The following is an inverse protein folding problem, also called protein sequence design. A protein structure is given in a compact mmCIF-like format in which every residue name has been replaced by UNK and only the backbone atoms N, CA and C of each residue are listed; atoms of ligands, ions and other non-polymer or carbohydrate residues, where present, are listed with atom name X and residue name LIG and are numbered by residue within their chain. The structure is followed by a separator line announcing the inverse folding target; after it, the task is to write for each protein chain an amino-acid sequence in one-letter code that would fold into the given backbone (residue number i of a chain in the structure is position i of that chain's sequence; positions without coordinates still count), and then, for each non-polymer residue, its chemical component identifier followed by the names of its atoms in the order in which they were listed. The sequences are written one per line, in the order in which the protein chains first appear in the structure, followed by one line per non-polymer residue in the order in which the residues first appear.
data_IF_624816975598
#
_entry.id   IF_624816975598
#
_cell.length_a   1.000
_cell.length_b   1.000
_cell.length_c   1.000
_cell.angle_alpha   90.00
_cell.angle_beta   90.00
_cell.angle_gamma   90.00
#
_symmetry.space_group_name_H-M   'P 1'
#
loop_
_entity.id
_entity.type
_entity.pdbx_description
1 polymer ?
#
# COMPACT_ATOMS: atom_id res chain seq x y z
N UNK A 1 -22.70 0.85 -8.96
CA UNK A 1 -21.39 -0.24 -9.92
C UNK A 1 -20.99 0.48 -10.85
N UNK A 2 -19.70 0.65 -10.28
CA UNK A 2 -19.08 1.64 -11.44
C UNK A 2 -17.88 0.32 -12.55
N UNK A 3 -17.52 1.11 -13.58
CA UNK A 3 -16.86 -0.07 -14.50
C UNK A 3 -15.58 0.81 -15.01
N UNK A 4 -14.47 -0.01 -15.30
CA UNK A 4 -12.99 0.82 -14.94
C UNK A 4 -13.37 0.48 -16.72
N UNK A 5 -12.62 1.68 -17.43
CA UNK A 5 -12.28 2.38 -18.39
C UNK A 5 -11.13 1.64 -19.13
N UNK A 6 -11.23 0.58 -19.98
CA UNK A 6 -10.10 -0.43 -20.54
C UNK A 6 -10.55 -0.04 -22.01
N UNK A 7 -9.55 -0.20 -22.98
CA UNK A 7 -9.84 -0.55 -24.32
C UNK A 7 -11.19 -1.03 -24.96
N UNK A 8 -11.14 -2.01 -24.42
CA UNK A 8 -12.82 -2.86 -24.68
C UNK A 8 -14.10 -1.71 -24.12
N UNK A 9 -14.08 -1.41 -23.11
CA UNK A 9 -15.27 -0.77 -22.11
C UNK A 9 -14.62 1.34 -23.07
N UNK A 10 -13.79 1.39 -23.45
CA UNK A 10 -14.13 2.45 -24.33
C UNK A 10 -15.06 2.64 -25.23
N UNK A 11 -14.81 2.04 -25.98
CA UNK A 11 -15.68 1.55 -27.50
C UNK A 11 -17.16 1.22 -27.27
N UNK A 12 -17.33 0.91 -26.07
CA UNK A 12 -18.57 1.10 -25.55
C UNK A 12 -19.83 2.31 -25.03
N UNK A 13 -18.62 3.52 -25.06
CA UNK A 13 -19.31 4.21 -24.47
C UNK A 13 -19.71 5.06 -25.52
N UNK A 14 -21.01 5.64 -25.07
CA UNK A 14 -22.43 5.89 -26.22
C UNK A 14 -21.82 7.14 -26.51
N UNK A 15 -21.41 8.18 -25.47
CA UNK A 15 -21.41 9.73 -25.36
C UNK A 15 -20.27 10.20 -26.21
N UNK A 16 -19.74 10.34 -27.15
CA UNK A 16 -18.51 10.69 -27.83
C UNK A 16 -17.16 11.68 -27.64
N UNK A 17 -17.83 12.69 -26.57
CA UNK A 17 -17.22 13.90 -25.90
C UNK A 17 -16.83 12.74 -24.90
N UNK A 18 -17.93 12.43 -24.02
CA UNK A 18 -16.77 11.15 -22.87
C UNK A 18 -15.80 10.35 -23.03
N UNK A 19 -16.43 9.46 -24.25
CA UNK A 19 -15.09 8.39 -25.17
C UNK A 19 -13.82 9.45 -25.26
N UNK A 20 -13.90 10.43 -25.84
CA UNK A 20 -12.58 11.36 -26.51
C UNK A 20 -12.48 12.03 -25.31
N UNK A 21 -12.68 12.10 -24.46
CA UNK A 21 -12.00 12.59 -22.46
C UNK A 21 -11.50 11.57 -21.98
N UNK A 22 -12.55 10.22 -21.50
CA UNK A 22 -11.41 9.17 -20.98
C UNK A 22 -10.69 8.29 -22.15
N UNK A 23 -10.67 8.94 -23.23
CA UNK A 23 -9.18 7.64 -23.90
C UNK A 23 -7.65 8.53 -23.28
N UNK A 24 -7.77 9.00 -23.06
CA UNK A 24 -6.28 10.11 -22.44
C UNK A 24 -5.96 8.86 -21.24
N UNK A 25 -6.92 8.68 -20.61
CA UNK A 25 -6.66 7.65 -19.48
C UNK A 25 -6.26 6.13 -19.40
N UNK A 26 -6.97 5.82 -20.93
CA UNK A 26 -6.78 4.64 -21.56
C UNK A 26 -5.24 4.66 -21.87
N UNK A 27 -4.89 5.74 -22.90
CA UNK A 27 -3.67 6.08 -23.65
C UNK A 27 -2.46 6.28 -22.36
N UNK A 28 -2.90 6.66 -21.54
CA UNK A 28 -1.86 7.15 -20.22
C UNK A 28 -1.24 5.68 -19.54
N UNK A 29 -2.55 5.19 -19.53
CA UNK A 29 -2.10 3.82 -19.17
C UNK A 29 -1.70 2.69 -19.79
N UNK A 30 -1.87 2.48 -21.55
CA UNK A 30 -1.32 1.67 -21.94
C UNK A 30 0.56 2.22 -22.32
N UNK A 31 0.65 3.72 -22.25
CA UNK A 31 1.71 4.09 -22.32
C UNK A 31 2.84 3.32 -21.07
N UNK A 32 2.21 3.69 -20.06
CA UNK A 32 2.96 2.93 -18.67
C UNK A 32 2.88 1.54 -18.84
N UNK A 33 2.27 0.82 -19.45
CA UNK A 33 2.52 -0.81 -19.79
C UNK A 33 3.60 -0.95 -20.68
N UNK A 34 3.92 -0.22 -21.75
CA UNK A 34 4.64 -0.14 -22.63
C UNK A 34 5.94 0.22 -22.01
N UNK A 35 6.31 1.15 -21.27
CA UNK A 35 7.13 1.53 -20.13
C UNK A 35 7.47 0.35 -18.93
N UNK A 36 6.96 -0.40 -18.67
CA UNK A 36 7.45 -1.36 -17.74
C UNK A 36 7.88 -2.61 -18.72
N UNK A 37 6.70 -2.70 -20.27
CA UNK A 37 7.93 -3.66 -20.71
C UNK A 37 9.05 -3.82 -20.93
N UNK A 38 9.84 -2.39 -20.95
CA UNK A 38 10.84 -2.13 -21.20
C UNK A 38 12.32 -2.67 -20.29
N UNK A 39 11.78 -2.77 -18.92
CA UNK A 39 12.43 -3.94 -17.87
C UNK A 39 12.78 -5.47 -18.86
N UNK A 40 12.09 -5.82 -20.06
CA UNK A 40 12.01 -7.11 -20.04
C UNK A 40 11.86 -8.36 -19.35
N UNK A 41 10.61 -8.02 -18.05
CA UNK A 41 10.20 -9.00 -17.55
C UNK A 41 8.50 -9.33 -17.91
N UNK A 42 8.24 -10.43 -18.32
CA UNK A 42 7.06 -10.71 -19.07
C UNK A 42 6.10 -10.37 -18.13
N UNK A 43 4.73 -9.76 -18.51
CA UNK A 43 3.70 -9.35 -18.09
C UNK A 43 2.31 -10.86 -18.14
N UNK A 44 1.73 -10.80 -16.87
CA UNK A 44 0.75 -11.54 -17.05
C UNK A 44 -0.37 -10.91 -15.81
N UNK A 45 -1.49 -11.21 -16.85
CA UNK A 45 -2.81 -10.93 -16.22
C UNK A 45 -3.45 -11.26 -14.75
N UNK A 46 -3.83 -10.58 -13.59
CA UNK A 46 -4.19 -11.55 -12.97
C UNK A 46 -5.48 -11.75 -12.51
N UNK A 47 -6.17 -12.77 -12.18
CA UNK A 47 -7.42 -13.40 -12.39
C UNK A 47 -8.35 -12.63 -10.74
N UNK A 48 -8.91 -11.29 -11.49
CA UNK A 48 -9.52 -10.39 -10.51
C UNK A 48 -10.49 -11.55 -9.42
N UNK A 49 -11.10 -12.28 -10.42
CA UNK A 49 -12.63 -13.19 -9.88
C UNK A 49 -12.11 -14.04 -9.05
N UNK A 50 -11.05 -14.58 -9.12
CA UNK A 50 -10.16 -15.64 -8.31
C UNK A 50 -10.13 -15.20 -7.39
N UNK A 51 -9.83 -13.91 -7.15
CA UNK A 51 -9.16 -13.32 -5.70
C UNK A 51 -10.34 -12.85 -5.08
N UNK A 52 -11.43 -12.30 -5.63
CA UNK A 52 -12.41 -11.60 -5.03
C UNK A 52 -13.38 -12.73 -4.36
N UNK A 53 -13.45 -13.96 -5.38
CA UNK A 53 -13.79 -15.42 -4.83
C UNK A 53 -13.13 -16.26 -3.49
N UNK A 54 -11.66 -15.79 -3.34
CA UNK A 54 -10.76 -16.27 -2.72
C UNK A 54 -11.41 -15.24 -1.20
N UNK A 55 -11.60 -13.87 -1.03
CA UNK A 55 -11.63 -13.36 -0.43
C UNK A 55 -12.91 -12.96 0.25
N UNK A 56 -14.02 -13.58 -0.44
CA UNK A 56 -15.51 -13.95 0.09
C UNK A 56 -15.26 -15.03 0.98
N UNK A 57 -14.43 -16.30 0.26
CA UNK A 57 -14.27 -17.47 1.24
C UNK A 57 -13.46 -17.20 2.50
N UNK A 58 -12.32 -16.14 2.39
CA UNK A 58 -11.76 -16.33 3.72
C UNK A 58 -12.33 -15.38 4.83
N UNK A 59 -13.28 -14.16 4.62
CA UNK A 59 -14.03 -13.52 4.88
C UNK A 59 -15.55 -14.54 5.83
N UNK A 60 -15.91 -15.46 5.01
CA UNK A 60 -16.72 -16.48 5.27
C UNK A 60 -16.19 -17.61 6.26
N UNK A 61 -14.82 -17.82 6.86
CA UNK A 61 -13.94 -18.49 7.24
C UNK A 61 -12.97 -17.65 8.56
N UNK A 62 -13.86 -16.20 9.03
CA UNK A 62 -13.63 -15.42 9.42
C UNK A 62 -12.34 -14.32 9.68
N UNK A 63 -11.61 -14.13 8.29
CA UNK A 63 -10.47 -13.02 8.49
C UNK A 63 -11.18 -12.34 8.17
N UNK A 64 -10.23 -11.13 8.48
CA UNK A 64 -10.70 -9.75 8.64
C UNK A 64 -10.18 -9.22 7.06
N UNK A 65 -11.12 -8.24 6.70
CA UNK A 65 -11.34 -7.86 5.22
C UNK A 65 -11.07 -6.37 5.24
N UNK A 66 -9.95 -5.78 4.85
CA UNK A 66 -9.61 -3.88 5.25
C UNK A 66 -9.31 -3.64 4.28
N UNK A 67 -9.40 -2.07 4.13
CA UNK A 67 -8.84 -1.26 3.36
C UNK A 67 -8.89 -1.52 2.01
N UNK A 68 -10.53 -1.34 1.73
CA UNK A 68 -10.51 -2.08 0.23
C UNK A 68 -9.97 -3.79 -0.37
N UNK A 69 -9.80 -3.85 0.43
CA UNK A 69 -9.84 -5.28 0.37
C UNK A 69 -8.35 -5.72 0.46
N UNK A 70 -7.23 -5.02 0.82
CA UNK A 70 -6.02 -4.84 0.32
C UNK A 70 -5.53 -5.14 1.58
N UNK A 71 -5.82 -5.71 2.55
CA UNK A 71 -5.76 -6.01 3.70
C UNK A 71 -6.29 -6.77 4.59
N UNK A 72 -5.85 -8.35 4.59
CA UNK A 72 -6.51 -9.37 4.95
C UNK A 72 -5.71 -9.92 6.34
N UNK A 73 -6.34 -10.01 7.41
CA UNK A 73 -5.79 -10.81 8.61
C UNK A 73 -6.42 -11.59 9.61
N UNK A 74 -5.79 -12.94 10.03
CA UNK A 74 -6.21 -13.39 11.25
C UNK A 74 -5.96 -12.97 12.35
N UNK A 75 -6.81 -13.36 13.60
CA UNK A 75 -6.21 -13.47 14.77
C UNK A 75 -5.42 -11.69 14.96
N UNK A 76 -3.67 -11.83 15.30
CA UNK A 76 -3.48 -10.22 15.78
C UNK A 76 -2.71 -9.80 14.44
N UNK A 77 -2.93 -8.48 14.37
CA UNK A 77 -2.45 -6.91 13.56
C UNK A 77 -1.29 -6.28 14.27
N UNK A 78 -0.60 -6.00 13.85
CA UNK A 78 0.43 -5.19 14.53
C UNK A 78 -0.38 -3.63 14.69
N UNK A 79 -0.31 -2.80 15.35
CA UNK A 79 -0.75 -1.48 15.90
C UNK A 79 -0.52 -0.47 15.00
N UNK A 80 0.63 -0.67 14.66
CA UNK A 80 1.18 -0.07 13.58
C UNK A 80 0.98 -0.50 11.97
N UNK A 81 0.50 -1.36 12.39
CA UNK A 81 -0.54 -1.75 10.57
C UNK A 81 -1.87 -0.99 10.29
N UNK A 82 -2.34 -1.22 11.79
CA UNK A 82 -3.60 -0.50 11.77
C UNK A 82 -3.40 0.91 10.90
N UNK A 83 -2.21 1.72 11.65
CA UNK A 83 -1.87 3.26 12.03
C UNK A 83 -1.64 3.59 10.28
N UNK A 84 -0.50 2.35 9.98
CA UNK A 84 -0.30 2.17 8.29
C UNK A 84 -1.31 2.83 6.99
N UNK A 85 -2.46 2.72 7.57
CA UNK A 85 -3.60 2.93 6.72
C UNK A 85 -3.40 4.55 6.44
N UNK A 86 -3.72 5.75 7.37
CA UNK A 86 -3.03 6.57 7.17
C UNK A 86 -1.64 7.50 7.52
N UNK A 87 -1.44 6.70 8.10
CA UNK A 87 -0.22 7.34 8.44
C UNK A 87 0.44 8.40 9.40
N UNK A 88 -0.83 8.72 10.02
CA UNK A 88 -1.09 9.97 11.21
C UNK A 88 -0.61 9.60 12.10
N UNK A 89 0.44 10.13 12.50
CA UNK A 89 1.51 10.18 13.45
C UNK A 89 2.27 8.97 13.39
N UNK A 90 2.40 8.90 12.84
CA UNK A 90 3.66 7.85 12.13
C UNK A 90 4.87 8.06 11.26
N UNK A 91 6.19 7.87 12.07
CA UNK A 91 6.88 8.54 11.11
C UNK A 91 8.18 6.87 11.08
N UNK A 92 8.84 6.37 9.92
CA UNK A 92 9.43 5.26 9.52
C UNK A 92 11.21 6.26 9.16
N UNK A 93 12.45 5.91 10.17
CA UNK A 93 13.26 6.67 9.61
C UNK A 93 13.98 5.55 9.29
N UNK A 94 15.60 5.60 8.87
CA UNK A 94 16.74 4.90 8.81
C UNK A 94 18.15 5.38 9.13
N UNK A 95 18.94 4.83 9.82
CA UNK A 95 20.64 5.52 9.84
C UNK A 95 21.17 5.53 8.96
N UNK A 96 21.01 4.81 7.84
CA UNK A 96 21.66 4.40 6.85
C UNK A 96 21.19 3.27 5.62
N UNK A 97 21.26 3.16 4.58
CA UNK A 97 20.88 2.30 3.58
C UNK A 97 22.28 0.74 3.17
N UNK A 98 23.70 1.08 4.53
CA UNK A 98 24.48 0.02 4.62
C UNK A 98 23.41 -1.10 4.96
N UNK A 99 23.99 -2.34 4.10
CA UNK A 99 23.40 -3.54 4.30
C UNK A 99 24.80 -4.53 4.43
N UNK A 100 24.53 -5.75 4.92
CA UNK A 100 25.70 -6.69 5.09
C UNK A 100 24.64 -8.07 3.74
N UNK A 101 23.84 -7.74 3.43
CA UNK A 101 22.53 -8.53 2.36
C UNK A 101 22.68 -7.79 1.12
N UNK A 102 22.48 -8.76 0.01
CA UNK A 102 22.19 -8.67 -1.20
C UNK A 102 20.86 -8.92 -2.05
N UNK A 103 19.65 -8.79 -0.99
CA UNK A 103 19.06 -9.39 -1.42
C UNK A 103 18.41 -9.01 -3.31
N UNK A 104 18.08 -9.77 -4.08
CA UNK A 104 17.25 -9.66 -5.70
C UNK A 104 16.64 -8.76 -5.47
N UNK A 105 15.57 -8.69 -4.73
CA UNK A 105 14.30 -8.06 -4.72
C UNK A 105 14.25 -6.74 -3.46
N UNK A 106 15.38 -6.16 -3.09
CA UNK A 106 15.39 -5.23 -1.73
C UNK A 106 15.36 -4.08 -2.80
N UNK A 107 14.30 -3.01 -2.34
CA UNK A 107 14.04 -2.00 -2.94
C UNK A 107 14.69 -0.48 -2.30
N UNK A 108 15.75 -1.00 -1.55
CA UNK A 108 16.61 0.36 -1.10
C UNK A 108 17.40 1.13 -2.07
N UNK A 109 17.92 0.05 -3.37
CA UNK A 109 18.43 0.65 -4.31
C UNK A 109 17.50 1.46 -5.42
N UNK A 110 16.35 2.14 -4.96
CA UNK A 110 15.42 2.49 -5.63
C UNK A 110 15.68 4.29 -5.08
N UNK A 111 15.89 3.99 -3.91
CA UNK A 111 15.50 5.48 -2.91
C UNK A 111 16.88 6.81 -3.69
N UNK A 112 16.09 7.35 -3.87
CA UNK A 112 17.42 9.06 -3.87
C UNK A 112 18.28 8.62 -3.55
N UNK A 113 19.41 9.31 -4.04
CA UNK A 113 20.87 9.36 -3.33
C UNK A 113 21.06 8.15 -2.43
N UNK A 114 21.02 6.97 -2.70
CA UNK A 114 21.00 5.61 -2.48
C UNK A 114 22.26 5.45 -1.91
N UNK A 115 23.43 5.86 -3.11
CA UNK A 115 24.98 5.86 -2.62
C UNK A 115 25.54 6.43 -1.26
N UNK A 116 24.72 7.58 -1.41
CA UNK A 116 25.17 8.70 -0.69
C UNK A 116 24.73 8.23 0.88
N UNK A 117 23.75 7.64 1.14
CA UNK A 117 22.95 6.70 2.19
C UNK A 117 23.89 5.61 2.29
N UNK A 118 24.63 4.88 1.26
CA UNK A 118 24.99 3.43 2.21
C UNK A 118 26.76 4.13 2.68
N UNK A 119 26.78 5.43 2.06
CA UNK A 119 28.42 5.52 2.53
C UNK A 119 28.11 6.76 4.08
N UNK A 120 27.18 6.98 4.28
CA UNK A 120 27.09 8.29 4.74
C UNK A 120 25.79 7.65 6.34
N UNK A 121 26.06 8.12 7.67
CA UNK A 121 25.09 8.10 8.58
C UNK A 121 24.35 9.23 8.92
N UNK A 122 22.99 9.16 8.60
CA UNK A 122 21.84 10.16 8.93
C UNK A 122 22.33 10.43 10.73
N UNK A 123 21.83 11.64 11.09
CA UNK A 123 21.78 11.96 12.76
C UNK A 123 20.12 11.75 12.57
N UNK A 124 20.05 10.95 13.25
CA UNK A 124 18.37 10.56 13.49
C UNK A 124 17.74 11.45 14.75
N UNK A 125 19.11 11.99 15.86
CA UNK A 125 18.62 12.24 17.24
C UNK A 125 18.25 13.77 16.82
N UNK A 126 18.60 14.37 15.99
CA UNK A 126 18.77 15.76 15.52
C UNK A 126 16.86 15.75 14.55
N UNK A 127 16.80 14.62 13.48
CA UNK A 127 15.42 14.47 13.29
C UNK A 127 14.72 14.02 14.02
N UNK A 128 14.59 13.40 15.07
CA UNK A 128 13.31 13.28 16.06
C UNK A 128 12.87 14.80 16.89
N UNK A 129 14.63 15.29 17.30
CA UNK A 129 14.58 16.63 18.03
C UNK A 129 13.63 17.82 16.99
N UNK A 130 13.40 17.81 15.48
CA UNK A 130 13.04 18.56 14.25
C UNK A 130 11.39 18.10 14.38
N UNK A 131 11.14 16.99 14.51
CA UNK A 131 9.56 16.27 14.82
C UNK A 131 9.17 17.17 15.94
N UNK A 132 9.79 17.08 17.09
CA UNK A 132 9.44 17.87 18.06
C UNK A 132 9.50 19.28 18.27
N UNK A 133 10.37 19.87 17.40
CA UNK A 133 9.92 21.05 17.55
C UNK A 133 9.16 22.10 16.35
N UNK A 134 8.58 20.79 15.50
CA UNK A 134 7.17 21.09 14.63
C UNK A 134 5.88 20.79 15.36
N UNK A 135 6.31 20.62 16.47
CA UNK A 135 5.37 19.80 17.54
C UNK A 135 4.07 19.24 17.38
N UNK A 136 5.16 17.85 16.53
CA UNK A 136 4.61 16.47 15.37
C UNK A 136 4.21 15.76 16.84
N UNK A 137 2.73 14.84 16.59
CA UNK A 137 1.91 14.15 17.78
C UNK A 137 2.27 12.87 17.21
N UNK A 138 3.80 12.18 17.32
CA UNK A 138 3.96 11.12 16.72
C UNK A 138 3.90 10.00 17.73
N UNK A 139 2.63 8.94 17.51
CA UNK A 139 2.43 7.78 18.24
C UNK A 139 3.16 6.58 17.65
N UNK A 140 3.69 6.31 16.36
CA UNK A 140 4.70 5.14 15.83
C UNK A 140 5.40 5.54 15.27
N UNK A 141 6.97 5.02 15.71
CA UNK A 141 7.97 5.48 15.36
C UNK A 141 8.67 3.77 14.86
N UNK A 142 9.64 4.25 13.78
CA UNK A 142 9.89 2.91 13.14
C UNK A 142 11.06 2.88 13.11
N UNK A 143 12.15 1.96 12.72
CA UNK A 143 13.85 2.25 12.43
C UNK A 143 13.88 0.98 11.23
N UNK A 144 13.91 1.35 9.93
CA UNK A 144 14.64 0.41 9.24
C UNK A 144 15.68 0.91 7.95
N UNK A 145 16.00 0.88 7.01
CA UNK A 145 17.15 1.26 6.13
C UNK A 145 17.29 0.02 5.44
N UNK A 146 18.80 -0.67 5.40
CA UNK A 146 20.04 -1.68 4.78
C UNK A 146 19.73 -2.49 6.34
N UNK A 147 20.70 -2.08 7.15
CA UNK A 147 20.48 -3.32 8.26
C UNK A 147 21.09 -2.40 9.72
N UNK A 148 19.95 -1.87 10.41
CA UNK A 148 20.03 -1.45 11.63
C UNK A 148 21.29 -1.72 12.23
N UNK A 149 20.99 -2.81 12.61
CA UNK A 149 22.00 -3.49 13.42
C UNK A 149 23.78 -3.51 13.76
N UNK A 150 23.62 -2.74 11.73
CA UNK A 150 25.53 -2.81 11.71
C UNK A 150 25.75 -1.57 12.88
N UNK A 151 24.39 -0.42 12.92
CA UNK A 151 24.86 0.85 13.84
C UNK A 151 23.93 0.55 15.25
N UNK A 152 24.95 -0.92 16.02
CA UNK A 152 23.56 -0.89 17.11
C UNK A 152 23.72 0.59 17.93
N UNK A 153 24.74 0.88 18.43
CA UNK A 153 24.85 2.24 19.14
C UNK A 153 23.82 3.43 18.87
N UNK A 154 23.93 3.81 17.80
CA UNK A 154 22.85 4.60 17.06
C UNK A 154 21.46 4.39 17.13
N UNK A 155 21.10 3.03 16.70
CA UNK A 155 20.04 2.23 16.82
C UNK A 155 19.26 2.44 18.32
N UNK A 156 20.36 2.17 19.55
CA UNK A 156 19.73 2.49 20.43
C UNK A 156 19.42 3.71 21.30
N UNK A 157 20.35 4.58 20.55
CA UNK A 157 20.27 6.10 20.92
C UNK A 157 18.98 6.43 20.34
N UNK A 158 18.48 6.02 19.25
CA UNK A 158 17.09 6.64 18.64
C UNK A 158 15.86 6.19 19.65
N UNK A 159 16.20 4.67 19.69
CA UNK A 159 14.97 4.59 20.74
C UNK A 159 14.82 5.05 21.82
N UNK A 160 15.86 5.24 22.71
CA UNK A 160 16.04 6.42 23.75
C UNK A 160 15.27 7.37 23.46
N UNK A 161 15.80 8.30 22.57
CA UNK A 161 15.22 9.54 21.94
C UNK A 161 14.13 9.45 21.88
N UNK A 162 13.97 8.72 21.11
CA UNK A 162 11.85 8.46 20.67
C UNK A 162 11.22 8.20 21.69
N UNK A 163 11.98 7.39 23.14
CA UNK A 163 10.85 7.31 23.96
C UNK A 163 11.35 8.58 24.73
N UNK A 164 12.29 9.58 24.89
CA UNK A 164 12.16 10.73 25.64
C UNK A 164 11.47 11.60 24.80
N UNK A 165 11.59 12.03 23.80
CA UNK A 165 10.96 13.21 22.94
C UNK A 165 9.10 12.87 22.90
N UNK A 166 8.81 11.30 22.77
CA UNK A 166 7.08 11.57 22.64
C UNK A 166 7.01 10.34 23.60
N UNK A 167 6.56 10.50 24.70
CA UNK A 167 6.26 9.57 25.19
C UNK A 167 4.82 8.59 25.55
N UNK A 168 5.33 7.34 25.40
CA UNK A 168 4.17 6.43 24.99
C UNK A 168 3.93 6.07 23.50
N UNK A 169 5.00 6.48 22.56
CA UNK A 169 5.39 6.53 21.27
C UNK A 169 5.75 4.66 21.07
N UNK A 170 4.63 4.59 20.15
CA UNK A 170 5.08 2.39 19.91
C UNK A 170 6.26 2.61 18.71
N UNK A 171 7.29 1.81 19.47
CA UNK A 171 8.85 2.02 18.84
C UNK A 171 8.50 0.54 18.12
N UNK A 172 9.07 0.56 16.75
CA UNK A 172 9.51 -0.94 16.37
C UNK A 172 11.42 -0.70 15.08
N UNK A 173 11.51 -1.98 14.97
CA UNK A 173 12.28 -2.41 14.24
C UNK A 173 12.37 -3.25 13.27
N UNK A 174 13.16 -2.69 12.16
CA UNK A 174 12.76 -3.80 10.95
C UNK A 174 14.47 -4.48 11.00
N UNK A 175 15.00 -5.66 10.64
CA UNK A 175 16.15 -6.36 10.82
C UNK A 175 16.29 -7.32 10.01
N UNK A 176 17.14 -7.99 9.22
CA UNK A 176 17.73 -9.19 9.26
C UNK A 176 17.84 -10.39 10.12
N UNK A 177 17.95 -9.89 11.05
CA UNK A 177 18.41 -10.75 12.16
C UNK A 177 19.77 -11.24 12.41
N UNK A 178 20.76 -11.42 11.99
CA UNK A 178 21.89 -11.79 11.97
C UNK A 178 22.56 -11.02 13.18
N UNK A 179 22.28 -9.75 13.51
CA UNK A 179 22.96 -9.09 14.71
C UNK A 179 22.34 -9.30 15.76
N UNK A 180 21.39 -9.87 15.72
CA UNK A 180 20.11 -10.05 16.69
C UNK A 180 20.82 -10.81 18.17
N UNK A 181 21.40 -10.09 18.90
CA UNK A 181 22.52 -11.76 19.61
C UNK A 181 21.39 -11.21 21.25
N UNK A 182 21.88 -12.26 22.04
CA UNK A 182 20.36 -11.81 23.27
C UNK A 182 21.60 -10.61 23.91
N UNK A 183 22.60 -10.40 23.91
CA UNK A 183 23.37 -8.94 24.37
C UNK A 183 22.32 -7.93 23.71
N UNK A 184 22.20 -7.40 21.94
CA UNK A 184 21.27 -6.65 21.53
C UNK A 184 20.36 -6.59 21.79
N UNK A 185 19.43 -7.41 21.85
CA UNK A 185 17.80 -7.69 22.25
C UNK A 185 17.61 -7.49 23.75
N UNK A 186 18.30 -7.65 24.52
CA UNK A 186 18.21 -7.27 26.02
C UNK A 186 18.55 -5.55 26.07
N UNK A 187 19.65 -4.72 25.23
CA UNK A 187 20.14 -3.80 25.31
C UNK A 187 18.57 -2.87 24.34
N UNK A 188 18.24 -3.23 23.43
CA UNK A 188 16.82 -3.01 22.49
C UNK A 188 15.66 -3.06 23.50
N UNK A 189 15.46 -4.02 24.24
CA UNK A 189 14.25 -3.62 25.57
C UNK A 189 14.96 -2.72 26.45
N UNK A 190 15.77 -2.57 27.03
CA UNK A 190 16.44 -1.73 27.52
C UNK A 190 15.88 0.38 27.27
N UNK A 191 16.03 -0.12 26.08
CA UNK A 191 15.85 1.43 24.90
C UNK A 191 14.46 1.36 24.84
N UNK A 192 13.93 0.27 25.00
CA UNK A 192 12.24 0.95 24.96
C UNK A 192 11.93 0.44 23.78
N UNK A 193 12.32 -0.76 23.13
CA UNK A 193 12.13 -1.29 21.78
C UNK A 193 10.65 -2.10 22.28
N UNK A 194 9.34 -1.84 21.34
CA UNK A 194 7.96 -2.61 21.65
C UNK A 194 7.95 -3.82 20.52
N UNK A 195 7.83 -3.30 19.33
CA UNK A 195 8.12 -4.69 18.15
C UNK A 195 10.00 -4.36 17.32
N UNK A 196 9.85 -6.00 17.21
CA UNK A 196 10.85 -6.24 16.51
C UNK A 196 10.14 -6.91 15.18
N UNK A 197 10.77 -6.64 13.80
CA UNK A 197 10.18 -7.51 12.45
C UNK A 197 11.82 -7.81 11.99
N UNK A 198 11.37 -9.53 11.96
CA UNK A 198 12.89 -10.15 10.91
C UNK A 198 12.39 -10.80 9.83
N UNK A 199 12.95 -10.00 8.99
CA UNK A 199 12.75 -10.66 7.04
C UNK A 199 13.69 -12.07 7.06
N UNK A 200 12.18 -12.86 6.94
CA UNK A 200 12.56 -14.15 6.69
C UNK A 200 12.59 -13.91 5.04
N UNK A 201 13.75 -14.55 4.63
CA UNK A 201 14.23 -14.81 3.07
C UNK A 201 13.86 -16.49 3.06
N UNK A 202 13.16 -16.38 1.93
CA UNK A 202 12.90 -18.57 1.57
C UNK A 202 13.69 -18.93 0.82
N UNK A 203 14.58 -18.22 -0.15
CA UNK A 203 15.69 -18.05 -1.51
C UNK A 203 17.14 -18.62 0.16
N UNK A 204 17.29 -18.35 1.61
CA UNK A 204 17.84 -17.96 2.17
C UNK A 204 18.17 -19.51 2.94
N UNK A 205 19.71 -20.20 2.59
CA UNK A 205 20.04 -22.00 2.81
C UNK A 205 19.04 -22.34 4.34
N UNK A 206 19.12 -23.12 4.06
CA UNK A 206 18.17 -24.09 5.54
C UNK A 206 19.08 -23.85 6.93
N UNK A 207 20.22 -23.80 6.78
CA UNK A 207 20.84 -23.70 7.99
C UNK A 207 20.80 -21.74 8.63
N UNK A 208 20.84 -20.99 6.99
CA UNK A 208 20.29 -19.26 7.31
C UNK A 208 19.43 -19.29 7.89
N UNK A 209 18.43 -20.22 7.51
CA UNK A 209 16.69 -19.82 7.54
C UNK A 209 16.75 -20.08 9.00
N UNK A 210 17.65 -21.58 9.44
CA UNK A 210 17.38 -21.74 10.86
C UNK A 210 17.66 -20.93 12.05
N UNK A 211 18.94 -20.04 11.72
CA UNK A 211 19.44 -18.85 12.23
C UNK A 211 18.89 -17.86 12.42
N UNK A 212 17.86 -17.75 11.53
CA UNK A 212 17.44 -16.55 11.61
C UNK A 212 16.05 -16.58 12.64
N UNK A 213 15.39 -18.08 12.62
CA UNK A 213 14.54 -18.47 13.60
C UNK A 213 15.04 -18.97 15.02
N UNK A 214 16.36 -19.22 15.40
CA UNK A 214 16.58 -19.02 16.60
C UNK A 214 16.81 -17.97 16.82
N UNK A 215 16.99 -16.63 16.21
CA UNK A 215 17.33 -15.31 16.45
C UNK A 215 15.63 -14.47 16.74
N UNK A 216 14.88 -15.17 16.32
CA UNK A 216 13.81 -14.87 16.23
C UNK A 216 12.83 -15.53 17.76
N UNK A 217 12.88 -16.96 18.00
CA UNK A 217 12.81 -17.55 19.36
C UNK A 217 13.47 -16.91 20.43
N UNK A 218 14.78 -16.51 20.40
CA UNK A 218 15.42 -16.01 21.39
C UNK A 218 15.03 -14.54 21.57
N UNK A 219 14.35 -13.59 20.72
CA UNK A 219 13.95 -12.36 20.64
C UNK A 219 12.30 -12.25 21.84
N UNK A 220 11.59 -13.56 21.66
CA UNK A 220 10.26 -13.79 22.67
C UNK A 220 10.89 -13.75 23.95
N UNK A 221 12.16 -13.69 24.57
CA UNK A 221 12.40 -13.32 25.63
C UNK A 221 12.71 -11.60 25.97
N UNK A 222 13.00 -11.22 25.72
CA UNK A 222 13.19 -9.73 25.47
C UNK A 222 12.21 -8.74 25.10
N UNK A 223 11.74 -8.87 23.80
CA UNK A 223 10.97 -8.32 23.34
C UNK A 223 9.37 -8.55 23.41
N UNK A 224 8.38 -7.70 23.61
CA UNK A 224 6.89 -7.65 23.82
C UNK A 224 6.44 -8.49 22.43
N UNK A 225 6.59 -7.77 21.49
CA UNK A 225 5.99 -8.25 19.87
C UNK A 225 7.18 -8.64 19.12
N UNK A 226 7.28 -9.95 18.97
CA UNK A 226 8.02 -10.79 17.97
C UNK A 226 7.69 -10.61 16.37
N UNK A 227 7.66 -10.16 15.46
CA UNK A 227 6.72 -9.99 14.48
C UNK A 227 8.12 -10.68 13.07
N UNK A 228 7.47 -11.22 12.00
CA UNK A 228 8.59 -11.65 10.99
C UNK A 228 7.90 -10.65 9.67
N UNK A 229 8.38 -10.65 8.70
CA UNK A 229 8.28 -10.04 7.57
C UNK A 229 8.59 -10.96 6.76
N UNK A 230 7.32 -11.32 5.81
CA UNK A 230 8.20 -12.52 4.61
C UNK A 230 7.34 -12.29 3.24
N UNK A 231 8.71 -11.59 2.00
CA UNK A 231 8.21 -11.65 0.96
C UNK A 231 7.48 -12.95 0.21
N UNK A 232 6.41 -13.18 -0.34
CA UNK A 232 5.69 -14.00 -0.44
C UNK A 232 6.35 -14.50 -2.41
N UNK A 233 6.71 -15.66 -1.99
CA UNK A 233 7.93 -15.41 -4.09
C UNK A 233 6.82 -16.69 -4.48
N UNK A 234 6.19 -16.37 -5.45
CA UNK A 234 5.66 -17.37 -6.55
C UNK A 234 6.27 -18.69 -6.84
N UNK A 235 5.66 -19.64 -6.17
CA UNK A 235 6.08 -21.48 -6.55
C UNK A 235 7.03 -22.07 -5.49
N UNK A 236 6.91 -21.08 -4.27
CA UNK A 236 7.20 -21.71 -2.87
C UNK A 236 6.40 -21.75 -1.85
N UNK A 237 5.49 -21.89 -1.93
CA UNK A 237 3.80 -22.01 -1.25
C UNK A 237 4.05 -22.70 0.16
N UNK A 238 4.58 -24.09 -0.29
CA UNK A 238 4.63 -25.06 0.89
C UNK A 238 6.12 -24.92 1.21
N UNK A 239 7.29 -24.23 0.83
CA UNK A 239 7.87 -23.65 2.15
C UNK A 239 7.88 -22.65 3.05
N UNK A 240 6.54 -22.15 2.74
CA UNK A 240 5.96 -21.03 3.12
C UNK A 240 5.54 -21.29 4.63
N UNK A 241 4.52 -21.95 3.86
CA UNK A 241 3.58 -23.04 4.57
C UNK A 241 4.68 -23.45 6.01
N UNK A 242 5.58 -24.35 5.86
CA UNK A 242 6.33 -25.16 6.21
C UNK A 242 7.22 -23.91 7.56
N UNK A 243 7.78 -22.83 6.94
CA UNK A 243 8.10 -21.65 7.84
C UNK A 243 6.85 -21.10 8.46
N UNK A 244 5.62 -21.09 8.35
CA UNK A 244 4.55 -20.89 8.87
C UNK A 244 4.18 -21.24 10.05
N UNK A 245 4.48 -23.26 10.43
CA UNK A 245 4.14 -23.97 11.28
C UNK A 245 5.32 -23.57 12.03
N UNK A 246 6.70 -23.14 11.95
CA UNK A 246 7.96 -23.34 12.72
C UNK A 246 7.30 -21.67 13.45
N UNK A 247 7.19 -20.67 13.02
CA UNK A 247 6.99 -19.80 13.70
C UNK A 247 5.39 -19.72 14.63
N UNK A 248 4.47 -20.65 14.25
CA UNK A 248 3.62 -20.79 15.05
C UNK A 248 4.21 -21.52 15.98
N UNK A 249 4.57 -22.94 15.55
CA UNK A 249 5.37 -23.39 16.94
C UNK A 249 6.30 -22.28 18.10
N UNK A 250 7.00 -21.76 17.87
CA UNK A 250 7.92 -20.57 18.61
C UNK A 250 6.88 -19.57 19.11
N UNK A 251 5.48 -18.98 18.44
CA UNK A 251 4.66 -18.64 19.44
C UNK A 251 4.76 -16.71 19.17
N UNK A 252 5.07 -16.83 17.79
CA UNK A 252 5.64 -14.95 17.26
C UNK A 252 4.30 -14.34 17.47
N UNK A 253 4.01 -12.99 17.98
CA UNK A 253 2.76 -12.24 17.95
C UNK A 253 1.98 -12.17 16.16
N UNK A 254 3.29 -12.38 15.23
CA UNK A 254 2.37 -12.23 13.93
C UNK A 254 3.64 -11.84 13.02
N UNK A 255 2.89 -12.47 11.62
CA UNK A 255 3.94 -12.79 10.41
C UNK A 255 2.92 -11.73 9.15
N UNK A 256 3.81 -10.42 8.57
CA UNK A 256 3.28 -9.61 7.34
C UNK A 256 4.01 -10.49 6.35
N UNK A 257 2.79 -10.94 5.70
CA UNK A 257 2.62 -11.66 4.34
C UNK A 257 2.91 -10.78 3.34
N UNK A 258 3.74 -10.07 2.88
CA UNK A 258 3.95 -9.10 1.76
C UNK A 258 4.05 -10.01 0.40
N UNK A 259 3.17 -8.43 -0.66
CA UNK A 259 2.93 -8.65 -1.89
C UNK A 259 4.35 -9.02 -2.56
N UNK A 260 4.80 -9.57 -2.83
CA UNK A 260 6.29 -9.92 -3.30
C UNK A 260 6.34 -8.75 -4.87
N UNK A 261 7.21 -7.63 -5.34
CA UNK A 261 7.21 -6.93 -6.33
C UNK A 261 8.66 -7.00 -6.87
N UNK A 262 8.84 -7.00 -8.79
CA UNK A 262 9.81 -6.49 -8.95
C UNK A 262 10.18 -5.16 -8.70
N UNK A 263 11.75 -4.95 -8.42
CA UNK A 263 12.01 -3.50 -7.25
C UNK A 263 12.70 -2.48 -8.63
N UNK A 264 12.43 -3.20 -9.86
CA UNK A 264 12.97 -2.09 -11.34
C UNK A 264 14.07 -2.27 -11.40
N UNK A 265 14.88 -3.00 -10.84
CA UNK A 265 16.10 -3.26 -11.10
C UNK A 265 16.44 -4.96 -11.07
N UNK A 266 17.12 -5.46 -11.84
CA UNK A 266 17.24 -7.16 -11.97
C UNK A 266 16.34 -7.69 -12.73
N UNK A 267 16.08 -7.07 -13.55
CA UNK A 267 15.22 -7.70 -14.46
C UNK A 267 15.29 -9.02 -15.13
N UNK A 268 16.92 -9.77 -15.41
CA UNK A 268 17.37 -10.68 -15.31
C UNK A 268 17.56 -12.10 -14.35
N UNK A 269 17.37 -11.62 -13.55
CA UNK A 269 16.89 -12.65 -12.34
C UNK A 269 15.51 -13.04 -12.25
N UNK A 270 14.55 -11.98 -12.40
CA UNK A 270 13.32 -12.10 -12.53
C UNK A 270 12.87 -13.10 -13.90
N UNK A 271 13.37 -13.06 -14.65
CA UNK A 271 13.18 -13.80 -16.05
C UNK A 271 13.62 -15.20 -15.87
N UNK A 272 14.83 -15.44 -14.91
CA UNK A 272 15.42 -16.78 -14.83
C UNK A 272 14.57 -17.61 -13.77
N UNK A 273 14.32 -17.20 -12.75
CA UNK A 273 13.09 -17.48 -11.58
C UNK A 273 11.75 -17.50 -12.21
N UNK A 274 11.70 -17.00 -13.61
CA UNK A 274 10.28 -17.47 -14.06
C UNK A 274 8.84 -16.67 -13.46
N UNK A 275 9.67 -15.19 -12.75
CA UNK A 275 8.38 -14.16 -12.62
C UNK A 275 7.76 -13.21 -13.67
N UNK A 276 6.41 -13.10 -13.14
CA UNK A 276 5.86 -12.61 -14.33
C UNK A 276 5.16 -10.94 -13.50
N UNK A 277 5.31 -10.03 -14.28
CA UNK A 277 4.46 -8.64 -13.33
C UNK A 277 3.13 -8.75 -13.54
N UNK A 278 2.45 -8.51 -12.08
CA UNK A 278 0.80 -8.56 -12.77
C UNK A 278 0.45 -7.63 -13.18
N UNK A 279 -0.46 -7.45 -14.11
CA UNK A 279 -1.35 -6.99 -14.62
C UNK A 279 -2.95 -6.73 -14.49
N UNK A 280 -3.82 -5.76 -14.09
CA UNK A 280 -2.68 -3.99 -13.72
C UNK A 280 -1.68 -4.04 -12.56
N UNK A 281 -0.92 -3.92 -12.72
CA UNK A 281 -0.04 -3.66 -11.07
C UNK A 281 -0.10 -2.87 -10.52
N UNK A 282 -0.96 -1.06 -11.02
CA UNK A 282 -1.67 0.02 -9.91
C UNK A 282 -3.07 -0.05 -10.33
N UNK A 283 -4.26 0.08 -9.35
CA UNK A 283 -5.46 0.73 -10.09
C UNK A 283 -5.78 1.97 -10.17
N UNK A 284 -4.83 2.38 -9.84
CA UNK A 284 -4.68 4.03 -9.80
C UNK A 284 -3.05 4.37 -10.30
N UNK A 285 -2.88 5.21 -11.22
CA UNK A 285 -1.67 5.95 -11.50
C UNK A 285 -0.95 6.87 -10.91
N UNK A 286 -0.36 7.19 -9.87
CA UNK A 286 0.08 8.13 -9.22
C UNK A 286 1.49 8.04 -8.71
N UNK A 287 2.27 9.03 -8.43
CA UNK A 287 3.80 9.28 -7.93
C UNK A 287 3.74 9.02 -6.71
N UNK A 288 3.49 7.78 -6.25
CA UNK A 288 3.78 6.76 -4.99
C UNK A 288 4.68 6.64 -4.03
N UNK A 289 5.25 7.31 -2.98
CA UNK A 289 6.15 7.83 -1.95
C UNK A 289 6.86 6.46 -1.76
N UNK A 290 6.25 5.70 -1.27
CA UNK A 290 6.43 4.01 -0.97
C UNK A 290 7.95 4.06 -2.36
N UNK A 291 8.58 3.57 -2.29
CA UNK A 291 10.15 2.97 -3.09
C UNK A 291 9.83 1.64 -3.65
N UNK A 292 8.11 1.00 -3.46
CA UNK A 292 7.95 -0.45 -3.72
C UNK A 292 8.16 -0.67 -5.43
N UNK A 293 8.34 -1.77 -6.13
CA UNK A 293 8.37 -1.98 -7.15
C UNK A 293 6.70 -2.26 -7.73
N UNK A 294 7.04 -3.32 -8.81
CA UNK A 294 6.14 -3.66 -9.38
C UNK A 294 5.49 -5.22 -8.72
N UNK A 295 4.25 -5.24 -8.96
CA UNK A 295 3.85 -6.40 -7.87
C UNK A 295 3.71 -7.62 -9.00
N UNK A 296 4.51 -9.06 -8.72
CA UNK A 296 4.51 -10.15 -8.85
C UNK A 296 3.87 -11.26 -8.89
N UNK A 297 2.66 -11.76 -10.45
CA UNK A 297 1.76 -12.64 -10.53
C UNK A 297 1.76 -13.55 -9.42
N UNK A 298 0.65 -14.29 -9.02
CA UNK A 298 0.69 -15.33 -8.45
C UNK A 298 0.91 -14.78 -6.67
N UNK A 299 1.67 -13.99 -6.38
CA UNK A 299 2.24 -13.37 -5.08
C UNK A 299 1.43 -13.15 -4.21
N UNK A 300 -0.07 -12.71 -5.20
CA UNK A 300 -1.20 -12.17 -3.84
C UNK A 300 -2.24 -13.40 -3.54
N UNK A 301 -2.45 -14.24 -4.42
CA UNK A 301 -3.49 -15.46 -4.25
C UNK A 301 -2.08 -16.38 -3.37
N UNK A 302 -0.70 -16.47 -3.65
CA UNK A 302 -0.23 -17.11 -2.52
C UNK A 302 -0.52 -16.45 -1.26
N UNK A 303 -0.26 -15.19 -1.04
CA UNK A 303 -0.54 -14.57 0.57
C UNK A 303 -1.79 -14.97 0.81
N UNK A 304 -3.09 -15.33 0.22
CA UNK A 304 -4.40 -15.53 0.29
C UNK A 304 -4.51 -16.28 0.70
N UNK A 305 -4.03 -17.80 0.41
CA UNK A 305 -3.93 -19.27 0.57
C UNK A 305 -2.90 -19.18 1.65
N UNK A 306 -1.60 -18.49 2.14
CA UNK A 306 -1.29 -18.77 3.43
C UNK A 306 -2.18 -18.15 4.53
N UNK A 307 -2.83 -17.28 4.30
CA UNK A 307 -4.07 -16.72 4.81
C UNK A 307 -4.86 -18.13 5.61
N UNK A 308 -4.99 -18.47 4.55
CA UNK A 308 -6.42 -19.87 4.49
C UNK A 308 -6.06 -20.24 4.94
N UNK A 309 -4.72 -21.10 5.05
CA UNK A 309 -3.63 -21.97 5.58
C UNK A 309 -3.66 -21.99 7.47
N UNK A 310 -3.33 -20.87 7.66
CA UNK A 310 -3.53 -20.33 9.00
C UNK A 310 -5.13 -20.54 9.79
N UNK A 311 -5.94 -20.53 8.82
CA UNK A 311 -7.50 -20.84 9.61
C UNK A 311 -7.55 -22.41 9.61
N UNK A 312 -7.50 -22.75 8.46
CA UNK A 312 -7.52 -24.50 8.46
C UNK A 312 -6.82 -25.29 9.59
N UNK A 313 -5.31 -24.46 9.84
CA UNK A 313 -4.76 -25.16 10.95
C UNK A 313 -5.01 -24.37 11.97
N UNK A 314 -5.74 -23.75 12.73
CA UNK A 314 -5.96 -23.38 13.77
C UNK A 314 -4.90 -22.55 14.52
N UNK A 315 -4.31 -21.37 13.56
CA UNK A 315 -3.12 -20.51 14.27
C UNK A 315 -3.47 -19.93 15.08
N UNK A 316 -2.14 -19.52 16.51
CA UNK A 316 -2.97 -18.59 16.90
C UNK A 316 -1.64 -17.26 16.55
N UNK A 317 -1.01 -17.44 16.49
CA UNK A 317 0.06 -16.23 15.90
C UNK A 317 -1.25 -15.57 14.61
N UNK A 318 -0.82 -13.92 14.38
CA UNK A 318 -1.35 -13.17 13.51
C UNK A 318 -0.53 -13.25 12.12
N UNK A 319 -1.51 -13.63 11.36
CA UNK A 319 -0.96 -14.03 9.71
C UNK A 319 -1.92 -12.57 8.93
N UNK A 320 -1.11 -11.93 8.53
CA UNK A 320 -1.55 -10.78 8.01
C UNK A 320 -1.29 -10.18 6.58
N UNK A 321 -1.84 -10.69 5.40
CA UNK A 321 -1.64 -10.13 4.19
C UNK A 321 -1.72 -9.14 3.71
N UNK A 322 -0.90 -7.95 3.37
CA UNK A 322 -0.44 -6.57 3.14
C UNK A 322 -0.02 -6.80 1.87
N UNK A 323 -0.96 -5.43 1.27
CA UNK A 323 -1.15 -5.89 -0.19
C UNK A 323 0.32 -4.29 -0.74
N UNK A 324 0.47 -4.24 -2.47
CA UNK A 324 1.61 -3.58 -2.35
C UNK A 324 0.20 -1.74 -2.34
N UNK A 325 -1.15 -2.02 -2.73
CA UNK A 325 -1.95 -1.28 -2.84
C UNK A 325 -2.38 -0.49 -1.33
N UNK A 326 -2.20 -1.62 -0.52
CA UNK A 326 -2.27 -1.13 0.84
C UNK A 326 -1.45 -0.10 1.32
N UNK A 327 -0.33 -0.32 1.27
CA UNK A 327 0.91 0.47 1.67
C UNK A 327 1.05 2.14 1.07
N UNK A 328 0.17 1.76 -0.01
CA UNK A 328 -0.16 3.58 -0.78
C UNK A 328 -1.39 4.84 -0.15
N UNK A 329 -1.97 3.87 0.52
CA UNK A 329 -3.12 4.54 1.39
C UNK A 329 -3.09 5.22 2.34
N UNK A 330 -1.64 5.39 2.70
CA UNK A 330 -1.59 6.24 3.88
C UNK A 330 -1.12 7.76 2.82
N UNK A 331 -0.35 7.68 1.73
CA UNK A 331 0.14 8.86 0.88
C UNK A 331 -1.31 9.65 0.41
N UNK A 332 -2.12 8.44 -0.22
CA UNK A 332 -3.63 8.89 -0.63
C UNK A 332 -4.31 9.67 0.83
N UNK A 333 -4.77 9.10 1.72
CA UNK A 333 -5.03 9.93 3.10
C UNK A 333 -4.49 11.29 3.05
N UNK A 334 -3.09 11.16 4.01
CA UNK A 334 -2.31 12.37 3.74
C UNK A 334 -2.44 13.85 2.91
N UNK A 335 -2.03 12.93 1.79
CA UNK A 335 -2.14 14.52 0.45
C UNK A 335 -3.78 14.69 0.23
N UNK A 336 -5.09 14.23 0.47
CA UNK A 336 -5.92 14.55 0.60
C UNK A 336 -6.93 14.91 1.61
N UNK A 337 -6.12 14.98 3.12
CA UNK A 337 -6.68 15.38 4.06
C UNK A 337 -5.29 17.02 4.80
N UNK A 338 -4.57 17.07 3.62
CA UNK A 338 -3.75 18.53 4.09
C UNK A 338 -4.34 19.72 3.80
N UNK A 339 -5.43 19.78 3.11
CA UNK A 339 -6.06 21.16 2.92
C UNK A 339 -7.81 20.39 2.83
N UNK A 340 -8.76 21.32 3.08
CA UNK A 340 -9.92 21.34 2.55
C UNK A 340 -10.84 20.46 1.13
N UNK A 341 -10.90 19.21 1.25
CA UNK A 341 -11.78 19.17 -0.59
C UNK A 341 -12.21 20.02 -1.06
N UNK A 342 -12.36 20.49 -2.59
CA UNK A 342 -13.40 21.13 -3.23
C UNK A 342 -14.87 21.06 -3.20
N UNK A 343 -15.62 21.68 -3.22
CA UNK A 343 -16.86 21.82 -3.40
C UNK A 343 -17.51 20.37 -3.76
N UNK A 344 -17.16 20.05 -4.58
CA UNK A 344 -17.61 19.23 -5.88
C UNK A 344 -17.32 17.36 -5.86
N UNK A 345 -16.17 17.82 -4.54
CA UNK A 345 -15.30 16.43 -4.95
C UNK A 345 -16.03 15.65 -3.22
N UNK A 346 -15.87 14.48 -3.26
CA UNK A 346 -16.61 13.24 -2.05
C UNK A 346 -14.93 13.00 -1.76
N UNK A 347 -14.57 12.81 -0.76
CA UNK A 347 -13.22 11.94 0.12
C UNK A 347 -13.74 10.49 0.20
N UNK A 348 -13.50 9.77 -0.69
CA UNK A 348 -13.89 8.35 -0.48
C UNK A 348 -13.29 7.34 0.92
N UNK A 349 -14.30 6.78 1.30
CA UNK A 349 -13.80 5.97 2.78
C UNK A 349 -13.21 5.05 2.06
N UNK A 350 -13.26 4.57 1.09
CA UNK A 350 -12.94 2.84 0.57
C UNK A 350 -11.91 2.91 0.18
N UNK A 351 -11.02 3.91 -0.79
CA UNK A 351 -9.91 4.15 -1.37
C UNK A 351 -8.89 5.52 -0.78
N UNK A 352 -9.79 6.63 -0.56
CA UNK A 352 -9.27 7.56 0.16
C UNK A 352 -8.86 9.06 -1.12
N UNK A 353 -9.19 8.71 -1.76
CA UNK A 353 -9.27 9.18 -3.34
C UNK A 353 -10.51 9.99 -2.96
N UNK A 354 -10.63 11.35 -3.79
CA UNK A 354 -11.69 12.49 -3.62
C UNK A 354 -11.72 11.94 -5.32
N UNK A 355 -13.36 11.64 -5.15
CA UNK A 355 -14.41 11.91 -5.93
C UNK A 355 -15.10 12.14 -6.83
N UNK A 356 -15.25 12.59 -7.53
CA UNK A 356 -16.27 13.74 -8.73
C UNK A 356 -16.97 13.26 -9.95
N UNK A 357 -18.37 13.69 -10.45
CA UNK A 357 -19.28 13.20 -10.89
C UNK A 357 -18.88 13.95 -12.50
N UNK A 358 -19.05 13.62 -13.83
CA UNK A 358 -19.00 13.86 -14.87
C UNK A 358 -19.89 13.95 -15.55
N UNK A 359 -20.82 14.68 -16.00
CA UNK A 359 -21.38 13.89 -17.78
C UNK A 359 -20.89 15.32 -18.97
N UNK A 360 -20.64 14.44 -20.46
CA UNK A 360 -20.16 15.39 -21.03
C UNK A 360 -21.30 15.72 -22.69
N UNK A 361 -21.22 17.01 -22.85
CA UNK A 361 -21.24 16.83 -24.22
C UNK A 361 -23.44 17.26 -24.30
N UNK A 362 -24.03 17.27 -25.03
CA UNK A 362 -25.08 16.89 -25.23
C UNK A 362 -26.15 16.35 -24.08
N UNK A 363 -25.61 15.64 -22.64
CA UNK A 363 -26.20 15.20 -21.73
C UNK A 363 -26.12 16.40 -20.44
N UNK A 364 -25.13 17.60 -20.59
CA UNK A 364 -24.78 18.30 -20.03
C UNK A 364 -26.35 19.37 -19.00
N UNK A 365 -26.91 20.10 -20.36
CA UNK A 365 -28.00 21.03 -20.10
C UNK A 365 -28.98 19.97 -19.78
N UNK A 366 -29.06 18.87 -19.98
CA UNK A 366 -30.52 18.07 -19.27
C UNK A 366 -30.09 17.69 -17.11
N UNK A 367 -28.69 18.19 -17.15
CA UNK A 367 -28.23 17.14 -15.84
C UNK A 367 -28.25 18.80 -15.30
N UNK A 368 -27.72 19.81 -15.92
CA UNK A 368 -27.63 20.95 -14.96
C UNK A 368 -29.03 21.35 -14.48
N UNK A 369 -29.77 21.12 -15.57
CA UNK A 369 -31.61 21.61 -14.82
C UNK A 369 -31.61 20.59 -13.75
N UNK A 370 -31.74 19.38 -13.99
CA UNK A 370 -31.94 18.70 -12.67
C UNK A 370 -30.93 19.36 -11.20
N UNK A 371 -29.73 19.23 -11.71
CA UNK A 371 -29.05 19.97 -10.78
C UNK A 371 -28.98 20.97 -9.78
N UNK A 372 -29.93 22.49 -11.05
CA UNK A 372 -30.11 23.37 -10.31
C UNK A 372 -31.14 23.43 -9.90
N UNK A 373 -32.24 22.23 -9.36
CA UNK A 373 -33.03 22.40 -8.47
C UNK A 373 -33.18 21.54 -7.11
N UNK A 374 -31.38 21.33 -7.39
CA UNK A 374 -30.95 20.74 -5.72
C UNK A 374 -29.71 21.39 -5.11
N UNK A 375 -30.49 22.76 -4.43
CA UNK A 375 -29.39 23.71 -3.81
C UNK A 375 -28.35 23.28 -3.03
N UNK A 376 -28.43 21.87 -2.66
CA UNK A 376 -27.12 21.06 -1.87
C UNK A 376 -26.07 20.22 -2.94
N UNK A 377 -26.40 20.41 -4.25
CA UNK A 377 -25.25 19.76 -4.66
C UNK A 377 -24.51 21.01 -5.37
N UNK A 378 -23.48 20.98 -5.21
CA UNK A 378 -22.26 21.36 -6.15
C UNK A 378 -22.22 21.10 -7.49
N UNK A 379 -21.45 21.87 -8.45
CA UNK A 379 -21.29 21.89 -10.06
C UNK A 379 -20.36 22.90 -10.38
N UNK A 380 -19.59 22.69 -11.47
CA UNK A 380 -18.88 23.48 -12.16
C UNK A 380 -18.81 22.52 -13.82
N UNK A 381 -19.06 23.69 -14.41
CA UNK A 381 -19.05 23.60 -16.16
C UNK A 381 -17.61 23.48 -15.99
N UNK A 382 -16.93 23.38 -17.34
CA UNK A 382 -15.94 23.20 -17.37
C UNK A 382 -15.62 23.60 -19.21
N UNK A 383 -16.07 24.60 -19.93
CA UNK A 383 -16.10 24.79 -21.59
C UNK A 383 -14.99 23.91 -22.21
N UNK A 384 -13.78 24.23 -21.50
CA UNK A 384 -12.76 23.06 -22.52
C UNK A 384 -12.76 22.33 -22.32
N UNK A 385 -14.03 21.09 -21.98
CA UNK A 385 -13.33 19.81 -22.09
C UNK A 385 -15.27 19.89 -22.01
N UNK A 386 -16.54 20.34 -22.77
CA UNK A 386 -17.64 20.55 -22.52
C UNK A 386 -18.12 19.56 -21.55
N UNK A 387 -17.77 19.80 -20.40
CA UNK A 387 -18.24 19.06 -19.25
C UNK A 387 -18.84 19.32 -18.33
N UNK A 388 -19.94 18.88 -17.76
CA UNK A 388 -20.49 19.38 -15.82
C UNK A 388 -19.96 18.85 -15.19
N UNK A 389 -19.17 19.32 -14.30
CA UNK A 389 -18.57 18.41 -13.02
C UNK A 389 -19.53 18.94 -11.72
N UNK A 390 -19.31 17.60 -11.12
CA UNK A 390 -20.50 17.61 -9.87
C UNK A 390 -20.35 16.95 -8.86
N UNK A 391 -20.83 16.56 -7.71
CA UNK A 391 -20.99 16.25 -6.39
C UNK A 391 -20.99 14.71 -6.44
N UNK A 392 -20.97 13.65 -6.40
CA UNK A 392 -21.44 12.43 -6.99
C UNK A 392 -22.57 12.58 -6.14
N UNK A 393 -23.23 12.79 -4.69
CA UNK A 393 -24.44 12.63 -4.37
C UNK A 393 -25.77 13.44 -5.06
N UNK A 394 -25.13 13.93 -6.19
CA UNK A 394 -25.98 14.62 -7.31
C UNK A 394 -26.80 13.40 -8.42
N UNK A 395 -25.65 11.97 -8.35
CA UNK A 395 -26.31 11.33 -9.26
C UNK A 395 -27.31 10.68 -8.71
N UNK A 396 -27.55 10.40 -7.58
CA UNK A 396 -29.35 10.28 -6.91
C UNK A 396 -30.21 10.83 -7.67
N UNK A 397 -29.91 11.80 -8.22
CA UNK A 397 -31.31 13.16 -8.42
C UNK A 397 -31.19 12.17 -10.08
N UNK A 398 -30.44 11.98 -11.01
CA UNK A 398 -30.33 11.29 -12.42
C UNK A 398 -30.74 10.15 -12.43
N UNK A 399 -31.50 9.31 -11.60
CA UNK A 399 -32.06 7.56 -11.42
C UNK A 399 -33.43 8.17 -12.70
N UNK A 400 -33.87 9.04 -13.34
CA UNK A 400 -34.81 8.65 -14.59
C UNK A 400 -34.05 9.26 -15.91
N UNK A 401 -32.94 9.54 -15.73
CA UNK A 401 -31.89 9.88 -17.11
C UNK A 401 -31.03 8.95 -17.20
N UNK A 402 -31.37 8.45 -18.80
CA UNK A 402 -30.32 7.47 -19.24
C UNK A 402 -29.12 8.31 -19.73
N UNK A 403 -28.12 8.57 -18.87
CA UNK A 403 -26.76 9.06 -19.16
C UNK A 403 -25.80 8.07 -18.97
N UNK A 404 -24.68 8.88 -19.58
CA UNK A 404 -23.32 8.35 -18.73
C UNK A 404 -23.15 9.18 -18.24
N UNK A 405 -22.09 8.82 -17.08
CA UNK A 405 -21.18 9.33 -15.81
C UNK A 405 -20.38 9.10 -16.06
N UNK A 406 -19.35 9.54 -15.99
CA UNK A 406 -17.52 9.40 -15.33
C UNK A 406 -17.16 9.96 -13.62
N UNK A 407 -17.30 8.33 -13.45
CA UNK A 407 -16.61 9.21 -12.01
C UNK A 407 -15.15 9.03 -12.29
N UNK A 408 -14.39 10.35 -11.75
CA UNK A 408 -13.47 11.07 -11.83
C UNK A 408 -12.73 10.45 -10.67
N UNK A 409 -11.65 9.77 -10.44
CA UNK A 409 -10.85 9.65 -9.13
C UNK A 409 -9.46 10.97 -9.13
N UNK A 410 -9.36 11.55 -7.86
CA UNK A 410 -8.64 12.88 -8.23
C UNK A 410 -8.06 12.66 -7.02
N UNK A 411 -6.65 13.66 -6.71
CA UNK A 411 -5.83 13.50 -5.56
C UNK A 411 -5.61 15.26 -5.19
N UNK A 412 -5.21 15.55 -3.89
CA UNK A 412 -4.61 17.10 -3.75
C UNK A 412 -2.99 17.16 -4.11
N UNK A 413 -2.76 17.69 -5.17
CA UNK A 413 -1.24 17.85 -5.38
C UNK A 413 -0.72 19.24 -4.47
N UNK A 414 0.05 19.49 -4.17
CA UNK A 414 0.92 20.98 -4.07
C UNK A 414 2.05 20.93 -5.30
N UNK A 415 1.79 22.28 -5.88
CA UNK A 415 2.68 22.48 -7.39
C UNK A 415 2.76 23.85 -6.70
N UNK A 416 4.78 23.67 -6.27
CA UNK A 416 4.84 25.33 -5.69
C UNK A 416 4.44 25.54 -4.81
N UNK A 417 3.78 27.03 -4.63
CA UNK A 417 3.23 27.36 -3.66
C UNK A 417 1.42 27.27 -3.99
N UNK A 418 0.71 26.72 -4.93
CA UNK A 418 -0.35 26.28 -5.42
C UNK A 418 -0.87 24.90 -4.97
N UNK A 419 -2.02 25.04 -4.77
CA UNK A 419 -2.64 23.29 -4.01
C UNK A 419 -3.64 23.24 -5.54
N UNK A 420 -3.54 22.01 -6.40
CA UNK A 420 -4.48 21.70 -7.45
C UNK A 420 -4.92 20.28 -7.19
N UNK A 421 -6.21 20.13 -7.75
CA UNK A 421 -6.33 19.05 -7.74
C UNK A 421 -6.88 18.38 -9.11
N UNK A 422 -5.97 17.21 -9.30
CA UNK A 422 -5.48 16.22 -10.40
C UNK A 422 -6.36 15.15 -10.18
N UNK A 423 -7.04 15.02 -11.77
CA UNK A 423 -7.85 13.84 -12.19
C UNK A 423 -6.44 12.65 -12.41
N UNK A 424 -6.88 11.61 -11.63
CA UNK A 424 -5.78 10.17 -12.25
C UNK A 424 -6.19 9.24 -12.96
N UNK A 425 -7.95 9.20 -12.95
CA UNK A 425 -8.60 8.21 -13.03
C UNK A 425 -9.82 8.06 -13.90
N UNK A 426 -10.51 7.49 -14.90
CA UNK A 426 -11.69 8.04 -15.18
C UNK A 426 -12.68 6.68 -14.98
N UNK A 427 -13.41 6.62 -14.69
CA UNK A 427 -14.65 5.23 -14.93
C UNK A 427 -15.84 5.38 -15.11
N UNK A 428 -16.47 4.55 -15.79
CA UNK A 428 -17.87 4.81 -16.36
C UNK A 428 -19.34 4.32 -15.25
N UNK A 429 -19.99 4.94 -15.01
CA UNK A 429 -21.12 4.45 -14.39
C UNK A 429 -22.49 5.02 -14.98
N UNK A 430 -23.84 4.60 -14.41
CA UNK A 430 -24.78 5.05 -14.94
C UNK A 430 -25.39 5.75 -13.64
N UNK A 431 -26.83 6.77 -13.85
CA UNK A 431 -27.68 6.82 -12.62
C UNK A 431 -28.08 5.49 -11.46
N UNK A 432 -28.61 4.69 -12.54
CA UNK A 432 -29.42 2.93 -11.87
C UNK A 432 -28.75 2.34 -11.43
N UNK A 433 -27.19 2.16 -11.84
CA UNK A 433 -25.89 1.33 -11.34
C UNK A 433 -25.49 1.74 -9.82
N UNK A 434 -24.83 2.94 -10.24
CA UNK A 434 -24.21 3.66 -9.21
C UNK A 434 -24.91 3.76 -7.60
N UNK A 435 -23.86 3.36 -6.62
CA UNK A 435 -23.88 3.07 -5.44
C UNK A 435 -22.94 3.63 -5.05
N UNK A 436 -23.24 4.87 -3.91
CA UNK A 436 -22.15 5.60 -3.16
C UNK A 436 -21.48 5.03 -2.09
N UNK A 437 -22.33 3.78 -1.75
CA UNK A 437 -21.76 3.06 -0.12
C UNK A 437 -20.89 1.85 -0.12
N UNK A 438 -21.30 1.62 -1.66
CA UNK A 438 -20.78 -0.03 -2.24
C UNK A 438 -19.35 0.73 -3.36
N UNK A 439 -19.92 1.69 -4.02
CA UNK A 439 -18.87 2.21 -4.82
C UNK A 439 -17.46 3.08 -4.71
N UNK A 440 -17.68 3.86 -3.69
CA UNK A 440 -16.85 4.58 -3.51
C UNK A 440 -17.04 5.09 -2.01
#
# INVERSE_FOLDING_TARGET
MITEIDRAALASIRNPVFRAYASRYVEIYEDFLAQIGQFGVPLMEGDRQEVETCLERLREKGAHIRNDERSVYVNHISPACLACQTGVGSATLFISLQCHRHCFFCFNPNQENYEGFVSQKRDLGKELEEYKRREARLKHLALTGGEPLLHKEETLAFFREARRLFPGVYTRLYTSGDHADSTMLAALKEAGLQEIRFSIRVEDSTQARRHTLERIEEAKAHIPFVMVEMPVLPGRLEEMKDILRELERIGIFSVNLLEFCFPLFNADEYRQRGYHIKTPPYRVLNNYWYAGGLPVAQSEMDCLALVEFALDNDFKMGVHYCSLENKHTAQIYQQNHAAPAPAVAFASKKDYFLKTAKVFGGDVPRVKEILAKKRKIKYTYHPDYDCLEFHVRGIRALQRLDVEIGISTNILEQRGNEQIVRELKMELATPRLFDMEMDI
#
